data_IF_008985140135
#
_entry.id   IF_008985140135
#
_cell.length_a   1.000
_cell.length_b   1.000
_cell.length_c   1.000
_cell.angle_alpha   90.00
_cell.angle_beta   90.00
_cell.angle_gamma   90.00
#
_symmetry.space_group_name_H-M   'P 1'
#
loop_
_entity.id
_entity.type
_entity.pdbx_description
1 polymer ?
#
# COMPACT_ATOMS: atom_id res chain seq x y z
N UNK A 1 11.20 -1.05 6.36
CA UNK A 1 9.84 -1.05 5.86
C UNK A 1 10.03 -0.13 4.24
N UNK A 2 10.02 -0.90 3.55
CA UNK A 2 10.09 -0.40 2.21
C UNK A 2 8.93 -0.19 1.47
N UNK A 3 8.37 0.76 1.20
CA UNK A 3 6.94 0.70 -0.01
C UNK A 3 7.75 0.68 -1.52
N UNK A 4 7.47 -0.18 -2.21
CA UNK A 4 8.29 -0.20 -3.65
C UNK A 4 6.62 0.15 -4.56
N UNK A 5 7.07 0.91 -5.72
CA UNK A 5 5.85 1.24 -6.49
C UNK A 5 6.61 1.83 -7.67
N UNK A 6 5.76 0.57 -8.89
CA UNK A 6 5.87 0.93 -10.35
C UNK A 6 5.08 1.17 -10.85
N UNK A 7 5.08 2.54 -11.46
CA UNK A 7 4.26 2.96 -13.09
C UNK A 7 4.08 2.59 -14.23
N UNK A 8 3.48 1.82 -14.38
CA UNK A 8 3.53 1.46 -16.07
C UNK A 8 2.68 1.81 -16.84
N UNK A 9 2.58 1.64 -18.54
CA UNK A 9 1.70 2.09 -19.25
C UNK A 9 1.16 1.13 -20.57
N UNK A 10 -0.22 0.71 -20.72
CA UNK A 10 -0.22 -0.24 -21.89
C UNK A 10 -1.31 0.87 -22.88
N UNK A 11 -0.89 0.62 -24.13
CA UNK A 11 -2.20 1.07 -25.27
C UNK A 11 -3.65 0.39 -24.72
N UNK A 12 -4.56 1.18 -25.17
CA UNK A 12 -5.86 0.58 -24.64
C UNK A 12 -6.43 0.33 -26.66
N UNK A 13 -7.07 -0.76 -27.26
CA UNK A 13 -6.99 -0.61 -28.23
C UNK A 13 -8.36 -1.12 -28.49
N UNK A 14 -9.33 -0.81 -29.08
CA UNK A 14 -10.78 -1.44 -29.43
C UNK A 14 -10.26 -2.81 -30.24
N UNK A 15 -11.76 -3.76 -30.79
CA UNK A 15 -11.89 -4.94 -31.06
C UNK A 15 -11.16 -4.72 -32.65
N UNK A 16 -11.59 -3.78 -33.41
CA UNK A 16 -10.80 -2.83 -34.97
C UNK A 16 -9.44 -2.54 -34.42
N UNK A 17 -8.54 -2.66 -33.60
CA UNK A 17 -7.19 -2.64 -33.29
C UNK A 17 -7.08 -1.03 -33.74
N UNK A 18 -7.63 0.11 -33.28
CA UNK A 18 -8.18 1.48 -33.46
C UNK A 18 -7.50 1.84 -32.11
N UNK A 19 -6.23 2.83 -32.04
CA UNK A 19 -6.20 3.33 -30.48
C UNK A 19 -7.35 4.05 -29.52
N UNK A 20 -7.21 3.77 -28.81
CA UNK A 20 -8.42 3.86 -27.36
C UNK A 20 -8.05 4.67 -26.27
N UNK A 21 -7.10 5.44 -26.38
CA UNK A 21 -5.69 5.73 -24.86
C UNK A 21 -5.21 4.89 -24.65
N UNK A 22 -4.95 4.92 -23.43
CA UNK A 22 -3.80 4.21 -22.64
C UNK A 22 -4.19 3.68 -21.20
N UNK A 23 -4.54 2.85 -21.00
CA UNK A 23 -4.51 2.19 -19.32
C UNK A 23 -3.59 1.66 -18.40
N UNK A 24 -3.56 2.98 -17.45
CA UNK A 24 -1.93 3.19 -16.63
C UNK A 24 -2.17 1.77 -15.66
N UNK A 25 -0.96 1.78 -15.35
CA UNK A 25 -1.13 0.06 -14.90
C UNK A 25 -0.19 0.62 -13.07
N UNK A 26 -0.22 0.76 -12.11
CA UNK A 26 0.31 0.84 -10.84
C UNK A 26 0.74 -0.75 -9.97
N UNK A 27 1.51 -0.78 -10.02
CA UNK A 27 2.12 -1.65 -8.81
C UNK A 27 2.75 -1.88 -7.96
N UNK A 28 2.22 -2.20 -6.89
CA UNK A 28 2.69 -1.57 -5.39
C UNK A 28 3.02 -2.84 -4.19
N UNK A 29 4.21 -2.81 -3.48
CA UNK A 29 4.87 -4.06 -2.73
C UNK A 29 5.18 -3.27 -1.85
N UNK A 30 5.27 -3.83 -0.14
CA UNK A 30 6.44 -3.85 0.49
C UNK A 30 7.07 -4.66 1.00
N UNK A 31 8.31 -4.13 1.04
CA UNK A 31 9.73 -5.26 1.72
C UNK A 31 9.55 -4.82 3.24
N UNK A 32 9.69 -6.07 4.02
CA UNK A 32 9.70 -5.67 5.54
C UNK A 32 11.37 -6.16 5.69
N UNK A 33 11.79 -5.74 6.25
CA UNK A 33 13.04 -6.42 7.00
C UNK A 33 12.78 -7.40 8.32
N UNK A 34 13.94 -8.12 9.16
CA UNK A 34 13.43 -9.53 9.83
C UNK A 34 12.87 -9.01 11.19
N UNK A 35 13.34 -7.29 11.80
CA UNK A 35 12.65 -6.89 12.70
C UNK A 35 11.08 -6.65 12.14
N UNK A 36 11.01 -6.15 11.52
CA UNK A 36 9.57 -5.53 11.09
C UNK A 36 8.91 -7.01 10.98
N UNK A 37 9.07 -8.14 10.09
CA UNK A 37 8.04 -9.21 9.78
C UNK A 37 8.14 -9.81 11.43
N UNK A 38 9.21 -10.20 12.35
CA UNK A 38 8.68 -10.36 13.87
C UNK A 38 7.86 -9.42 14.40
N UNK A 39 7.92 -8.16 14.65
CA UNK A 39 6.71 -7.54 14.76
C UNK A 39 5.25 -7.56 14.54
N UNK A 40 5.39 -8.03 12.71
CA UNK A 40 4.61 -8.49 11.88
C UNK A 40 3.31 -9.42 12.50
N UNK A 41 4.36 -10.35 12.81
CA UNK A 41 4.05 -12.24 13.41
C UNK A 41 3.67 -11.50 15.21
N UNK A 42 4.13 -11.26 15.48
CA UNK A 42 4.43 -11.04 17.49
C UNK A 42 2.64 -10.35 17.59
N UNK A 43 2.22 -9.53 16.82
CA UNK A 43 1.08 -8.39 17.11
C UNK A 43 -0.08 -9.36 15.76
N UNK A 44 0.01 -10.06 15.33
CA UNK A 44 -0.74 -10.59 14.12
C UNK A 44 -1.58 -9.54 13.73
N UNK A 45 -0.16 -8.31 12.67
CA UNK A 45 -0.77 -7.22 12.10
C UNK A 45 -1.30 -7.48 10.61
N UNK A 46 -0.78 -8.68 9.80
CA UNK A 46 -1.10 -9.51 8.83
C UNK A 46 -2.24 -8.93 8.19
N UNK A 47 -2.97 -8.91 8.81
CA UNK A 47 -4.78 -8.42 7.70
C UNK A 47 -4.87 -7.75 8.44
N UNK A 48 -4.34 -6.61 9.00
CA UNK A 48 -4.59 -5.50 9.48
C UNK A 48 -4.26 -4.61 7.62
N UNK A 49 -6.32 -3.82 8.04
CA UNK A 49 -6.79 -3.17 7.12
C UNK A 49 -5.83 -2.02 6.84
N UNK A 50 -5.18 -1.31 5.27
CA UNK A 50 -4.26 -0.41 5.69
C UNK A 50 -4.99 0.78 4.82
N UNK A 51 -5.93 0.19 4.02
CA UNK A 51 -6.84 1.30 3.02
C UNK A 51 -8.48 1.49 3.00
N UNK A 52 -9.45 1.91 2.73
CA UNK A 52 -10.62 1.46 2.87
C UNK A 52 -10.81 2.23 1.07
N UNK A 53 -11.92 1.98 0.85
CA UNK A 53 -12.31 2.67 -0.40
C UNK A 53 -13.12 3.76 -0.10
N UNK A 54 -12.69 5.01 -0.65
CA UNK A 54 -13.65 6.25 -0.93
C UNK A 54 -15.33 6.40 -0.40
N UNK A 55 -16.16 5.49 -0.68
CA UNK A 55 -17.26 5.38 -0.94
C UNK A 55 -18.42 5.05 0.44
N UNK A 56 -17.64 4.23 0.91
CA UNK A 56 -18.07 3.01 2.13
C UNK A 56 -17.50 2.95 3.15
N UNK A 57 -16.35 3.35 3.20
CA UNK A 57 -15.51 2.96 4.55
C UNK A 57 -15.12 1.57 4.00
N UNK A 58 -15.44 0.65 3.52
CA UNK A 58 -15.37 -0.77 3.55
C UNK A 58 -13.47 -1.15 2.85
N UNK A 59 -12.81 -1.79 3.56
CA UNK A 59 -11.77 -2.68 3.41
C UNK A 59 -11.10 -2.38 1.62
N UNK A 60 -9.94 -1.92 1.33
CA UNK A 60 -9.60 -2.13 0.36
C UNK A 60 -8.21 -3.27 0.08
N UNK A 61 -7.19 -2.61 0.96
CA UNK A 61 -6.30 -3.32 1.09
C UNK A 61 -5.77 -3.40 2.57
N UNK A 62 -4.90 -4.98 2.69
CA UNK A 62 -4.26 -5.43 3.64
C UNK A 62 -3.16 -5.41 3.51
N UNK A 63 -2.03 -5.53 5.11
CA UNK A 63 -0.85 -5.46 5.12
C UNK A 63 -0.25 -6.66 3.91
N UNK A 64 -0.88 -7.70 4.60
CA UNK A 64 -0.33 -9.09 3.60
C UNK A 64 -0.76 -8.75 1.95
N UNK A 65 -1.77 -8.15 1.57
CA UNK A 65 -1.90 -7.75 0.07
C UNK A 65 -0.77 -7.33 0.04
N UNK A 66 -0.65 -6.45 0.43
CA UNK A 66 0.95 -5.43 0.13
C UNK A 66 2.03 -5.87 0.38
N UNK A 67 2.24 -6.99 1.13
CA UNK A 67 3.46 -7.83 1.07
C UNK A 67 3.84 -8.46 -0.28
N UNK A 68 2.76 -9.62 -0.41
CA UNK A 68 2.45 -10.30 -1.48
C UNK A 68 2.49 -9.48 -3.04
N UNK A 69 1.96 -7.99 -3.18
CA UNK A 69 1.91 -7.38 -3.83
C UNK A 69 0.38 -6.77 -4.61
N UNK A 70 0.08 -6.14 -5.51
CA UNK A 70 -0.83 -5.42 -5.91
C UNK A 70 -0.51 -4.94 -7.05
N UNK A 71 -1.22 -5.17 -8.09
CA UNK A 71 -1.35 -4.71 -9.58
C UNK A 71 -2.83 -3.52 -9.67
N UNK A 72 -3.00 -2.43 -10.02
CA UNK A 72 -4.33 -1.99 -10.42
C UNK A 72 -4.21 -1.42 -11.92
N UNK A 73 -4.98 -1.65 -12.69
CA UNK A 73 -5.27 -1.08 -13.74
C UNK A 73 -6.39 -0.23 -13.94
N UNK A 74 -6.13 1.38 -14.32
CA UNK A 74 -6.00 2.72 -13.95
C UNK A 74 -6.98 2.92 -15.56
N UNK A 75 -7.69 3.58 -16.04
CA UNK A 75 -8.04 4.16 -16.92
C UNK A 75 -8.07 5.93 -17.08
N UNK A 76 -7.58 5.92 -15.62
CA UNK A 76 -7.61 7.77 -15.57
C UNK A 76 -5.98 7.55 -14.98
N UNK A 77 -5.44 8.88 -15.04
CA UNK A 77 -4.17 8.70 -14.40
C UNK A 77 -4.07 10.08 -13.05
N UNK A 78 -5.43 10.57 -12.88
CA UNK A 78 -5.88 11.59 -11.72
C UNK A 78 -6.23 10.47 -10.47
N UNK A 79 -6.96 9.48 -11.13
CA UNK A 79 -6.98 8.10 -9.93
C UNK A 79 -6.15 7.30 -9.82
N UNK A 80 -5.52 7.09 -10.47
CA UNK A 80 -4.03 6.68 -10.29
C UNK A 80 -3.35 7.05 -9.21
N UNK A 81 -2.69 8.38 -9.38
CA UNK A 81 -1.87 9.22 -8.89
C UNK A 81 -2.55 9.46 -6.88
N UNK A 82 -4.03 9.42 -7.13
CA UNK A 82 -4.84 9.43 -5.56
C UNK A 82 -4.36 8.36 -5.13
N UNK A 83 -4.50 6.81 -5.61
CA UNK A 83 -4.88 5.58 -5.08
C UNK A 83 -3.28 5.57 -4.28
N UNK A 84 -2.13 5.80 -5.19
CA UNK A 84 -0.87 6.13 -4.98
C UNK A 84 -0.61 6.98 -3.56
N UNK A 85 -1.24 8.01 -3.67
CA UNK A 85 -0.94 8.52 -2.68
C UNK A 85 -1.36 8.30 -0.96
N UNK A 86 -2.95 7.65 -1.27
CA UNK A 86 -3.21 6.93 -0.30
C UNK A 86 -2.58 5.58 0.34
N UNK A 87 -2.24 4.91 -0.75
CA UNK A 87 -1.05 3.83 -0.33
C UNK A 87 0.39 4.41 0.90
N UNK A 88 0.75 5.33 0.04
CA UNK A 88 1.89 6.26 0.73
C UNK A 88 1.29 6.24 1.82
N UNK A 89 0.94 6.83 2.45
CA UNK A 89 -0.08 7.77 3.46
C UNK A 89 -0.18 6.03 4.63
N UNK A 90 -0.46 5.18 4.07
CA UNK A 90 -1.25 3.77 4.53
C UNK A 90 -0.05 3.64 5.27
N UNK A 91 1.13 3.37 4.36
CA UNK A 91 1.85 2.74 4.62
C UNK A 91 2.99 3.51 5.45
N UNK A 92 3.19 4.78 5.21
CA UNK A 92 3.91 5.66 6.53
C UNK A 92 3.37 5.62 7.64
N UNK A 93 1.80 5.65 7.74
CA UNK A 93 1.61 5.94 9.23
C UNK A 93 1.28 3.88 9.99
N UNK A 94 0.93 2.75 8.85
CA UNK A 94 2.07 1.74 9.44
C UNK A 94 3.67 1.61 9.82
N UNK A 95 4.23 2.05 9.15
CA UNK A 95 5.86 2.27 10.04
C UNK A 95 5.50 2.73 11.11
N UNK A 96 5.04 3.93 11.46
CA UNK A 96 5.06 4.73 12.38
C UNK A 96 4.29 3.95 13.72
N UNK A 97 3.63 2.85 13.36
CA UNK A 97 2.76 2.18 14.46
C UNK A 97 3.81 0.71 14.26
N UNK A 98 4.69 0.09 13.79
CA UNK A 98 5.65 -0.96 13.92
C UNK A 98 6.38 0.02 14.39
N UNK A 99 6.92 1.05 14.55
CA UNK A 99 8.30 1.43 15.52
C UNK A 99 7.37 1.78 16.57
N UNK A 100 6.08 2.14 17.52
CA UNK A 100 5.77 2.30 18.55
C UNK A 100 5.54 0.58 18.48
N UNK A 101 5.17 -0.01 17.92
CA UNK A 101 5.02 -2.06 18.35
C UNK A 101 6.77 -2.25 18.78
N UNK A 102 7.46 -1.55 18.75
CA UNK A 102 9.09 -2.20 19.11
C UNK A 102 9.18 -1.57 20.33
N UNK A 103 8.62 -0.52 21.10
CA UNK A 103 8.96 -0.04 22.33
C UNK A 103 8.25 -0.61 23.42
N UNK A 104 6.79 -1.30 22.81
CA UNK A 104 6.06 -2.10 23.85
C UNK A 104 6.89 -3.27 24.56
N UNK A 105 7.10 -2.60 26.41
CA UNK A 105 7.66 -3.94 26.87
C UNK A 105 9.49 -3.36 27.38
N UNK A 106 9.47 -1.94 26.89
CA UNK A 106 10.11 -0.65 27.29
C UNK A 106 10.01 0.30 28.01
N UNK A 107 10.77 1.03 29.05
CA UNK A 107 10.45 2.69 29.51
C UNK A 107 10.50 3.83 28.26
N UNK A 108 9.68 4.50 28.17
CA UNK A 108 9.62 5.64 27.21
C UNK A 108 10.11 6.60 28.19
N UNK A 109 11.21 7.73 28.26
CA UNK A 109 10.79 8.99 28.81
C UNK A 109 10.97 10.14 27.89
N UNK A 110 9.65 11.00 28.24
CA UNK A 110 9.50 11.95 27.07
C UNK A 110 9.68 13.31 27.97
N UNK A 111 11.09 14.35 27.67
CA UNK A 111 11.04 15.37 28.47
C UNK A 111 10.22 16.02 27.83
N UNK A 112 9.55 17.44 28.34
CA UNK A 112 8.51 18.27 28.06
C UNK A 112 8.95 19.37 28.47
#
# INVERSE_FOLDING_TARGET
>A
MKLIIKRNQKEKKDVFGAYKGVTFILNCRIELDSVEQELVSKYNASDQVLTYKESQDSPDLTLNQLINGVTAELDDIGVMMNKEEVIKKACESFKNRLMIMATFGGEEVIDI
#
